data_IF_342359980323
#
_entry.id   IF_342359980323
#
_cell.length_a   1.000
_cell.length_b   1.000
_cell.length_c   1.000
_cell.angle_alpha   90.00
_cell.angle_beta   90.00
_cell.angle_gamma   90.00
#
_symmetry.space_group_name_H-M   'P 1'
#
loop_
_entity.id
_entity.type
_entity.pdbx_description
1 polymer ?
#
# COMPACT_ATOMS: atom_id res chain seq x y z
N UNK A 1 -5.38 -6.71 5.64
CA UNK A 1 -6.58 -6.18 6.40
C UNK A 1 -7.65 -5.57 5.78
N UNK A 2 -9.14 -5.77 5.56
CA UNK A 2 -10.06 -5.13 4.68
C UNK A 2 -9.92 -3.72 4.47
N UNK A 3 -9.21 -2.84 4.86
CA UNK A 3 -9.02 -1.28 4.11
C UNK A 3 -8.03 -2.14 3.12
N UNK A 4 -6.80 -2.87 2.65
CA UNK A 4 -6.21 -3.03 1.86
C UNK A 4 -7.09 -3.14 0.70
N UNK A 5 -8.06 -4.00 1.09
CA UNK A 5 -9.12 -5.38 0.24
C UNK A 5 -9.84 -3.95 -0.53
N UNK A 6 -10.52 -2.90 0.38
CA UNK A 6 -10.86 -1.92 0.36
C UNK A 6 -10.11 -1.08 -1.13
N UNK A 7 -8.92 -1.20 -0.79
CA UNK A 7 -7.76 -0.07 -1.73
C UNK A 7 -8.24 -0.79 -2.70
N UNK A 8 -7.61 -1.89 -3.15
CA UNK A 8 -8.05 -2.67 -3.93
C UNK A 8 -9.08 -2.90 -5.04
N UNK A 9 -9.98 -2.80 -4.50
CA UNK A 9 -11.90 -2.94 -5.47
C UNK A 9 -11.50 -1.39 -5.60
N UNK A 10 -11.47 -0.44 -5.04
CA UNK A 10 -11.44 1.28 -5.86
C UNK A 10 -10.71 1.04 -6.80
N UNK A 11 -9.47 0.90 -6.96
CA UNK A 11 -8.65 0.78 -8.03
C UNK A 11 -9.19 0.30 -9.30
N UNK A 12 -9.92 -0.77 -8.88
CA UNK A 12 -10.49 -1.72 -10.12
C UNK A 12 -12.06 -1.03 -10.64
N UNK A 13 -13.13 -0.20 -10.02
CA UNK A 13 -13.73 0.82 -10.26
C UNK A 13 -13.51 1.57 -10.93
N UNK A 14 -12.55 2.27 -10.70
CA UNK A 14 -11.46 3.00 -11.59
C UNK A 14 -10.93 2.77 -12.82
N UNK A 15 -11.62 1.45 -13.23
CA UNK A 15 -10.95 0.53 -14.44
C UNK A 15 -9.50 -0.34 -14.52
N UNK A 16 -8.91 -0.26 -12.81
CA UNK A 16 -7.54 -0.91 -13.09
C UNK A 16 -7.60 -2.51 -13.49
N UNK A 17 -7.34 -2.88 -14.48
CA UNK A 17 -7.52 -4.24 -14.78
C UNK A 17 -6.99 -5.36 -14.52
N UNK A 18 -5.38 -4.98 -14.04
CA UNK A 18 -4.71 -6.29 -13.18
C UNK A 18 -4.26 -5.50 -12.03
N UNK A 19 -4.40 -5.81 -10.76
CA UNK A 19 -3.74 -5.76 -9.91
C UNK A 19 -2.27 -6.35 -9.46
N UNK A 20 -1.47 -5.69 -8.87
CA UNK A 20 -0.34 -6.75 -8.31
C UNK A 20 -0.03 -5.78 -6.54
N UNK A 21 -0.19 -6.89 -5.80
CA UNK A 21 0.16 -7.02 -3.99
C UNK A 21 1.21 -7.30 -4.08
N UNK A 22 1.84 -6.14 -3.79
CA UNK A 22 3.35 -6.27 -3.46
C UNK A 22 4.26 -5.92 -2.64
N UNK A 23 4.85 -7.30 -1.49
CA UNK A 23 5.41 -7.27 -0.35
C UNK A 23 6.76 -6.84 -0.60
N UNK A 24 6.86 -5.77 0.47
CA UNK A 24 8.38 -5.22 0.44
C UNK A 24 9.32 -6.38 1.24
N UNK A 25 10.17 -6.98 1.21
CA UNK A 25 11.27 -7.73 2.24
C UNK A 25 11.69 -7.08 3.47
N UNK A 26 12.04 -5.46 3.06
CA UNK A 26 12.48 -4.72 4.74
C UNK A 26 11.37 -3.05 4.60
N UNK A 27 10.73 -3.19 5.39
CA UNK A 27 9.98 -1.64 5.11
C UNK A 27 10.81 -0.64 5.77
N UNK A 28 10.77 0.75 5.17
CA UNK A 28 11.91 1.86 5.06
C UNK A 28 12.44 2.29 6.46
N UNK A 29 11.46 2.46 6.90
CA UNK A 29 11.30 2.84 8.04
C UNK A 29 10.61 2.06 9.80
N UNK A 30 10.12 0.93 9.61
CA UNK A 30 9.78 0.15 10.40
C UNK A 30 10.39 -0.94 11.48
N UNK A 31 11.03 -0.68 12.74
CA UNK A 31 10.73 -1.50 13.52
C UNK A 31 9.67 -2.08 14.02
N UNK A 32 8.88 -2.91 13.27
CA UNK A 32 8.24 -3.25 14.28
C UNK A 32 7.86 -4.79 14.27
N UNK A 33 7.47 -5.63 15.52
CA UNK A 33 7.92 -7.14 15.26
C UNK A 33 6.63 -7.53 14.28
N UNK A 34 7.21 -7.77 13.18
CA UNK A 34 6.24 -8.25 12.08
C UNK A 34 5.91 -9.52 11.69
N UNK A 35 5.28 -10.35 11.01
CA UNK A 35 5.19 -11.76 10.56
C UNK A 35 6.52 -11.76 9.63
N UNK A 36 7.35 -12.96 9.42
CA UNK A 36 7.92 -13.27 8.76
C UNK A 36 7.92 -13.29 6.99
N UNK A 37 8.53 -12.67 6.18
CA UNK A 37 8.19 -12.84 4.93
C UNK A 37 7.78 -13.79 4.23
N UNK A 38 8.01 -15.19 4.51
CA UNK A 38 7.20 -16.19 4.44
C UNK A 38 5.57 -16.85 4.61
N UNK A 39 5.43 -16.18 6.10
CA UNK A 39 3.95 -15.81 6.40
C UNK A 39 3.38 -14.62 6.19
N UNK A 40 4.11 -13.56 5.58
CA UNK A 40 3.05 -12.46 4.77
C UNK A 40 2.60 -13.15 3.44
N UNK A 41 3.53 -13.54 3.03
CA UNK A 41 3.33 -13.87 1.50
C UNK A 41 2.03 -15.07 1.61
N UNK A 42 2.39 -16.17 2.50
CA UNK A 42 1.02 -17.03 2.70
C UNK A 42 0.35 -16.18 2.97
N UNK A 43 -0.45 -15.60 3.65
CA UNK A 43 -1.22 -14.88 4.18
C UNK A 43 -1.97 -14.05 2.77
N UNK A 44 -1.47 -13.45 1.36
CA UNK A 44 -1.40 -13.58 0.67
C UNK A 44 -2.36 -14.43 -0.43
N UNK A 45 -1.48 -15.32 -0.41
CA UNK A 45 -1.72 -16.96 -1.15
C UNK A 45 -3.10 -17.23 -0.76
N UNK A 46 -3.30 -17.40 0.27
CA UNK A 46 -4.63 -17.57 1.06
C UNK A 46 -5.41 -17.04 0.51
N UNK A 47 -5.76 -15.42 0.46
CA UNK A 47 -6.48 -14.18 0.38
C UNK A 47 -6.90 -14.41 -1.46
N UNK A 48 -5.72 -14.24 -2.12
CA UNK A 48 -5.85 -14.35 -3.88
C UNK A 48 -5.22 -15.63 -4.69
N UNK A 49 -4.60 -16.65 -3.57
CA UNK A 49 -4.14 -17.56 -4.91
C UNK A 49 -4.94 -18.02 -5.73
N UNK A 50 -6.42 -17.98 -5.44
CA UNK A 50 -7.44 -18.78 -6.65
C UNK A 50 -7.61 -17.42 -7.51
N UNK A 51 -7.25 -16.02 -7.51
CA UNK A 51 -7.61 -14.82 -8.17
C UNK A 51 -6.55 -14.45 -9.45
N UNK A 52 -7.30 -15.02 -10.42
CA UNK A 52 -6.40 -14.71 -11.39
C UNK A 52 -6.28 -13.07 -12.25
N UNK A 53 -6.74 -12.08 -11.78
CA UNK A 53 -6.60 -11.10 -11.47
C UNK A 53 -5.80 -10.10 -10.47
N UNK A 54 -5.17 -10.99 -9.65
CA UNK A 54 -4.43 -10.26 -8.60
C UNK A 54 -3.05 -10.96 -8.81
N UNK A 55 -2.39 -10.20 -9.19
CA UNK A 55 -0.55 -10.72 -9.20
C UNK A 55 0.11 -10.84 -7.48
N UNK A 56 1.17 -11.69 -7.09
CA UNK A 56 1.67 -11.18 -5.99
C UNK A 56 2.74 -10.82 -5.94
N UNK A 57 3.64 -9.95 -6.12
CA UNK A 57 5.06 -9.91 -5.67
C UNK A 57 5.78 -9.71 -4.61
N UNK A 58 7.45 -9.54 -4.45
CA UNK A 58 7.88 -9.35 -3.58
C UNK A 58 9.18 -8.24 -4.24
N UNK A 59 9.22 -7.16 -3.38
CA UNK A 59 10.37 -6.32 -4.21
C UNK A 59 11.03 -6.50 -2.50
N UNK A 60 12.34 -6.15 -3.06
CA UNK A 60 13.40 -5.75 -2.31
C UNK A 60 14.07 -4.45 -1.79
N UNK A 61 13.18 -3.93 -2.96
CA UNK A 61 13.33 -1.97 -3.22
C UNK A 61 12.25 -1.53 -2.47
N UNK A 62 12.92 -0.33 -1.51
CA UNK A 62 12.04 0.41 -0.75
C UNK A 62 11.64 1.05 -1.68
N UNK A 63 11.95 2.38 -3.10
CA UNK A 63 11.21 2.81 -3.15
C UNK A 63 10.78 2.70 -4.32
N UNK A 64 9.47 3.67 -4.86
CA UNK A 64 8.84 3.28 -5.79
C UNK A 64 9.07 2.94 -7.06
N UNK A 65 9.95 4.03 -7.26
CA UNK A 65 10.64 4.20 -8.45
C UNK A 65 11.72 3.22 -8.99
N UNK A 66 12.13 2.52 -7.96
CA UNK A 66 13.13 1.04 -8.20
C UNK A 66 11.51 0.02 -8.55
N UNK A 67 10.58 -0.15 -7.94
CA UNK A 67 9.52 -0.90 -8.56
C UNK A 67 9.29 -0.44 -10.09
N UNK A 68 9.01 0.74 -9.92
CA UNK A 68 8.50 1.07 -11.27
C UNK A 68 9.43 0.55 -12.71
N UNK A 69 10.55 0.86 -12.23
CA UNK A 69 12.08 0.52 -13.41
C UNK A 69 11.65 -1.45 -13.37
N UNK A 70 11.68 -1.84 -12.56
CA UNK A 70 11.59 -3.24 -12.68
C UNK A 70 10.14 -3.60 -12.83
N UNK A 71 9.29 -3.04 -13.32
CA UNK A 71 8.08 -3.21 -13.63
C UNK A 71 8.29 -3.20 -15.39
N UNK A 72 8.54 -1.98 -15.98
CA UNK A 72 8.70 -1.40 -17.13
C UNK A 72 9.14 -2.30 -17.99
N UNK A 73 9.85 -3.35 -17.87
CA UNK A 73 10.59 -4.57 -18.96
C UNK A 73 9.27 -5.60 -18.87
N UNK A 74 8.46 -5.57 -18.16
CA UNK A 74 7.47 -6.69 -17.94
C UNK A 74 6.54 -6.53 -18.78
N UNK A 75 5.79 -5.31 -18.45
CA UNK A 75 4.79 -4.44 -18.91
C UNK A 75 4.43 -4.39 -20.76
N UNK A 76 3.13 -4.28 -20.89
CA UNK A 76 2.68 -4.77 -22.57
C UNK A 76 3.40 -3.10 -22.57
N UNK A 77 3.69 -2.75 -24.09
CA UNK A 77 3.56 -1.48 -24.41
C UNK A 77 2.06 -0.87 -24.15
N UNK A 78 2.13 0.27 -23.40
CA UNK A 78 1.18 1.54 -23.54
C UNK A 78 0.32 1.04 -22.29
N UNK A 79 0.77 0.27 -21.42
CA UNK A 79 0.43 -0.36 -20.32
C UNK A 79 0.83 1.02 -18.99
N UNK A 80 -0.26 1.53 -18.37
CA UNK A 80 -0.04 2.67 -17.27
C UNK A 80 0.10 1.81 -15.81
N UNK A 81 0.93 2.30 -15.22
CA UNK A 81 1.31 2.00 -13.66
C UNK A 81 0.40 3.04 -12.98
N UNK A 82 -0.44 2.71 -12.02
CA UNK A 82 -1.18 3.64 -10.37
C UNK A 82 -0.80 2.71 -9.29
N UNK A 83 -0.06 3.59 -8.69
CA UNK A 83 0.49 3.01 -7.14
C UNK A 83 -0.80 3.33 -6.71
N UNK A 84 -0.99 2.38 -5.77
CA UNK A 84 -2.56 2.29 -4.72
C UNK A 84 -1.43 2.41 -3.42
N UNK A 85 -1.80 3.39 -2.69
CA UNK A 85 -1.07 3.66 -1.58
C UNK A 85 -2.55 4.24 -0.62
N UNK A 86 -1.68 4.41 0.69
CA UNK A 86 -2.64 5.00 1.44
C UNK A 86 -1.55 6.22 1.82
N UNK A 87 -2.97 7.33 2.51
CA UNK A 87 -2.36 8.69 3.18
C UNK A 87 -0.59 8.44 3.97
N UNK A 88 -0.32 8.01 4.12
CA UNK A 88 1.18 7.83 5.06
C UNK A 88 1.76 7.46 4.49
N UNK A 89 1.67 6.67 3.28
CA UNK A 89 2.57 6.80 2.35
C UNK A 89 2.92 6.80 1.19
N UNK A 90 1.90 8.24 0.89
CA UNK A 90 1.80 9.28 -0.24
C UNK A 90 2.51 10.30 0.74
N UNK A 91 2.93 10.55 1.84
CA UNK A 91 3.65 11.73 2.41
C UNK A 91 4.93 11.22 2.31
N UNK A 92 5.42 9.25 2.79
CA UNK A 92 7.00 8.94 2.44
C UNK A 92 7.39 9.37 0.80
N UNK A 93 6.32 9.10 -0.01
CA UNK A 93 6.78 9.25 -1.15
C UNK A 93 7.29 10.48 -1.62
N UNK A 94 6.45 11.41 -0.82
CA UNK A 94 6.90 12.82 -1.51
C UNK A 94 8.16 13.61 -0.46
N UNK A 95 8.63 12.55 0.45
CA UNK A 95 9.72 13.34 1.47
C UNK A 95 10.84 13.05 0.83
N UNK A 96 11.76 13.96 0.98
CA UNK A 96 13.29 14.16 0.25
C UNK A 96 13.97 13.33 1.27
N UNK A 97 14.22 13.21 2.01
CA UNK A 97 14.66 12.35 3.11
C UNK A 97 15.28 10.70 2.74
N UNK A 98 14.29 10.21 1.28
CA UNK A 98 14.37 8.92 1.16
C UNK A 98 15.49 9.22 -0.72
N UNK A 99 15.44 10.69 -1.21
CA UNK A 99 15.96 10.41 -2.27
C UNK A 99 17.29 11.56 -2.26
N UNK A 100 18.39 10.75 -2.84
CA UNK A 100 19.67 12.01 -3.15
C UNK A 100 19.10 13.51 -3.83
N UNK A 101 18.13 13.17 -5.41
CA UNK A 101 17.64 13.78 -6.03
C UNK A 101 16.42 13.68 -6.32
N UNK A 102 15.39 14.34 -5.33
CA UNK A 102 13.85 14.02 -5.29
C UNK A 102 13.50 14.66 -6.57
N UNK A 103 13.68 15.87 -6.77
CA UNK A 103 12.84 16.00 -8.38
C UNK A 103 13.55 15.43 -9.27
N UNK A 104 14.59 14.59 -9.41
CA UNK A 104 14.79 13.88 -10.81
C UNK A 104 14.22 12.49 -10.42
N UNK A 105 14.08 11.87 -9.60
CA UNK A 105 13.36 10.92 -8.99
C UNK A 105 12.26 10.85 -9.30
N UNK A 106 10.93 11.94 -8.89
CA UNK A 106 9.66 11.76 -8.98
C UNK A 106 9.34 12.21 -9.74
N UNK A 107 10.36 13.18 -11.11
CA UNK A 107 9.63 13.22 -12.58
C UNK A 107 9.49 12.33 -13.31
N UNK A 108 11.08 11.14 -13.30
CA UNK A 108 10.90 9.89 -13.31
C UNK A 108 9.50 9.08 -13.31
N UNK A 109 9.75 9.03 -11.96
CA UNK A 109 8.35 7.87 -11.48
C UNK A 109 6.98 8.41 -12.39
N UNK A 110 6.52 9.86 -11.89
CA UNK A 110 5.47 10.38 -12.68
C UNK A 110 5.31 10.24 -14.09
N UNK A 111 6.63 9.95 -15.12
CA UNK A 111 7.00 10.36 -16.21
C UNK A 111 5.68 8.67 -16.84
N UNK A 112 5.92 7.72 -16.00
CA UNK A 112 5.35 6.12 -16.08
C UNK A 112 4.30 5.82 -15.53
N UNK A 113 3.88 6.70 -13.96
CA UNK A 113 2.77 6.21 -13.13
C UNK A 113 2.00 7.53 -12.80
N UNK A 114 1.30 7.22 -12.05
CA UNK A 114 0.10 7.78 -11.43
C UNK A 114 -0.04 7.49 -10.12
N UNK A 115 -0.89 7.84 -8.83
CA UNK A 115 -0.84 7.60 -7.79
C UNK A 115 -2.25 7.74 -7.17
N UNK A 116 -3.14 6.61 -6.46
CA UNK A 116 -4.48 6.63 -5.88
C UNK A 116 -4.42 6.39 -4.63
N UNK A 117 -4.99 7.37 -3.93
CA UNK A 117 -4.20 7.45 -2.14
C UNK A 117 -5.95 7.28 -1.74
N UNK A 118 -5.77 6.23 -1.02
CA UNK A 118 -7.12 5.91 0.06
C UNK A 118 -6.41 6.72 1.00
N UNK A 119 -7.49 8.06 1.51
CA UNK A 119 -7.92 8.84 2.69
C UNK A 119 -8.13 7.98 3.90
N UNK A 120 -7.43 8.10 4.86
CA UNK A 120 -7.65 7.45 5.98
C UNK A 120 -7.20 8.05 7.13
N UNK A 121 -8.02 7.94 8.58
CA UNK A 121 -7.51 8.62 9.98
C UNK A 121 -8.32 9.35 9.56
N UNK A 122 -7.49 10.77 10.41
CA UNK A 122 -7.88 12.12 10.55
C UNK A 122 -7.61 12.64 8.87
N UNK A 123 -6.81 11.97 8.17
CA UNK A 123 -6.48 12.82 6.82
C UNK A 123 -7.60 12.97 5.70
N UNK A 124 -8.14 14.22 5.71
CA UNK A 124 -9.06 14.92 4.71
C UNK A 124 -8.72 15.06 2.93
N UNK A 125 -9.57 15.01 2.43
CA UNK A 125 -9.39 16.33 1.07
C UNK A 125 -9.08 17.14 1.00
N UNK A 126 -8.88 18.12 2.01
CA UNK A 126 -8.12 19.14 2.50
C UNK A 126 -6.69 19.32 2.77
N UNK A 127 -6.33 18.41 3.48
CA UNK A 127 -5.09 17.87 4.05
C UNK A 127 -4.28 17.30 2.76
N UNK A 128 -4.81 17.00 1.43
CA UNK A 128 -3.91 16.70 0.44
C UNK A 128 -3.84 18.14 -0.39
N UNK A 129 -4.77 18.34 -0.59
CA UNK A 129 -4.90 19.81 -0.95
C UNK A 129 -4.06 20.61 -0.84
N UNK A 130 -4.03 21.16 0.62
CA UNK A 130 -2.58 21.53 1.73
C UNK A 130 -1.33 20.99 1.30
N UNK A 131 -0.89 19.87 1.01
CA UNK A 131 -0.10 19.24 0.81
C UNK A 131 0.74 19.09 -0.51
N UNK A 132 -0.33 19.05 -1.27
CA UNK A 132 0.11 19.02 -2.71
C UNK A 132 0.13 20.31 -3.63
N UNK A 133 0.07 21.21 -2.84
CA UNK A 133 -0.13 22.79 -3.09
C UNK A 133 0.88 23.52 -2.34
N UNK A 134 1.87 22.69 -1.90
CA UNK A 134 3.36 22.98 -1.59
C UNK A 134 4.32 23.46 -2.63
N UNK A 135 5.15 24.16 -2.74
CA UNK A 135 5.84 24.21 -4.20
C UNK A 135 6.47 23.24 -4.55
N UNK A 136 7.25 22.74 -3.43
CA UNK A 136 7.60 21.08 -3.94
C UNK A 136 6.97 19.58 -4.66
N UNK A 137 5.78 20.00 -4.14
CA UNK A 137 5.06 18.96 -4.76
C UNK A 137 4.15 19.40 -6.02
N UNK A 138 3.75 20.30 -6.04
CA UNK A 138 2.95 21.44 -6.82
C UNK A 138 3.28 20.31 -8.25
N UNK A 139 4.20 20.31 -9.13
CA UNK A 139 4.42 19.65 -10.24
C UNK A 139 4.07 18.29 -10.71
N UNK A 140 3.71 17.74 -9.16
CA UNK A 140 3.18 16.39 -8.97
C UNK A 140 1.69 16.32 -8.92
N UNK A 141 1.13 17.35 -8.76
CA UNK A 141 -0.09 17.19 -7.80
C UNK A 141 -1.00 16.80 -9.25
N UNK A 142 -1.06 16.81 -10.15
CA UNK A 142 -1.98 16.15 -11.63
C UNK A 142 -2.04 14.64 -11.77
N UNK A 143 -0.64 13.89 -11.05
CA UNK A 143 -0.84 12.70 -10.77
C UNK A 143 -0.92 11.76 -9.84
N UNK A 144 -1.86 12.81 -9.18
CA UNK A 144 -2.34 11.68 -7.50
C UNK A 144 -3.31 12.64 -7.69
N UNK A 145 -4.55 11.41 -7.51
CA UNK A 145 -5.78 11.46 -7.48
C UNK A 145 -6.17 10.59 -5.85
N UNK A 146 -6.86 11.12 -5.40
CA UNK A 146 -7.53 10.31 -4.09
C UNK A 146 -8.88 9.59 -4.10
N UNK A 147 -9.62 8.77 -3.01
CA UNK A 147 -10.77 8.64 -2.49
C UNK A 147 -10.66 8.45 -0.91
N UNK A 148 -11.87 8.32 -0.62
CA UNK A 148 -12.02 8.86 1.21
C UNK A 148 -12.22 6.88 1.40
N UNK A 149 -11.78 6.31 2.53
CA UNK A 149 -12.16 5.33 2.71
C UNK A 149 -13.36 5.05 3.38
N UNK A 150 -14.29 3.97 3.42
CA UNK A 150 -15.91 4.20 4.34
C UNK A 150 -15.31 4.73 6.16
N UNK A 151 -15.95 5.17 6.97
CA UNK A 151 -15.62 5.48 8.28
C UNK A 151 -15.43 3.90 9.29
N UNK A 152 -15.62 2.61 8.75
CA UNK A 152 -15.80 1.62 9.49
C UNK A 152 -14.15 1.02 9.16
N UNK A 153 -13.58 1.84 8.30
CA UNK A 153 -12.27 1.45 7.38
C UNK A 153 -11.26 2.52 7.83
N UNK A 154 -11.45 3.58 8.12
CA UNK A 154 -11.03 4.83 7.88
C UNK A 154 -9.66 4.54 9.12
N UNK A 155 -10.03 3.88 10.48
CA UNK A 155 -8.87 3.77 11.61
C UNK A 155 -8.10 2.46 11.19
N UNK A 156 -8.52 1.28 10.69
CA UNK A 156 -8.28 0.05 10.64
C UNK A 156 -6.92 -0.06 10.26
N UNK A 157 -5.65 0.04 11.17
CA UNK A 157 -4.02 -0.44 10.43
C UNK A 157 -3.57 -1.57 10.90
N UNK A 158 -2.37 -2.10 10.06
CA UNK A 158 -2.15 -3.71 10.70
C UNK A 158 -1.39 -3.50 11.87
N UNK A 159 -0.86 -2.40 12.39
CA UNK A 159 -0.59 -2.28 13.76
C UNK A 159 -1.00 -2.18 14.40
N UNK A 160 -2.14 -1.49 14.62
CA UNK A 160 -3.30 -1.96 16.15
C UNK A 160 -3.90 -3.48 15.94
N UNK A 161 -3.89 -3.71 14.67
CA UNK A 161 -4.33 -5.16 14.58
C UNK A 161 -3.37 -6.00 15.74
N UNK A 162 -2.42 -5.63 14.89
CA UNK A 162 -1.42 -6.58 15.98
C UNK A 162 -1.03 -6.30 17.28
N UNK A 163 -1.39 -5.04 17.49
CA UNK A 163 -1.33 -4.39 19.11
C UNK A 163 -2.25 -5.54 19.41
N UNK A 164 -3.39 -5.48 19.65
CA UNK A 164 -5.05 -6.19 19.93
C UNK A 164 -4.60 -7.46 19.95
N UNK A 165 -3.90 -8.47 19.25
CA UNK A 165 -3.26 -9.77 18.95
C UNK A 165 -2.72 -9.95 20.17
N UNK A 166 -1.36 -9.13 20.69
CA UNK A 166 -0.41 -9.13 21.66
C UNK A 166 -0.90 -9.22 22.91
N UNK A 167 -2.25 -7.96 22.93
CA UNK A 167 -3.02 -7.90 24.23
C UNK A 167 -3.83 -8.77 24.58
N UNK A 168 -4.08 -9.69 23.54
CA UNK A 168 -4.83 -10.73 24.16
C UNK A 168 -6.50 -10.68 24.18
N UNK A 169 -6.61 -9.59 23.30
CA UNK A 169 -8.08 -8.95 22.84
C UNK A 169 -8.84 -9.32 21.54
N UNK A 170 -8.24 -10.69 21.37
CA UNK A 170 -8.58 -11.34 20.05
C UNK A 170 -8.33 -10.84 18.53
N UNK A 171 -8.83 -11.51 17.38
CA UNK A 171 -8.15 -11.49 15.93
C UNK A 171 -9.53 -10.20 15.99
N UNK A 172 -9.57 -8.69 15.30
CA UNK A 172 -10.37 -7.96 14.99
C UNK A 172 -11.43 -8.41 13.49
N UNK A 173 -12.50 -7.99 13.75
CA UNK A 173 -13.18 -8.52 11.99
C UNK A 173 -12.57 -7.83 11.10
N UNK A 174 -11.90 -6.81 11.31
CA UNK A 174 -11.46 -5.83 10.22
C UNK A 174 -10.08 -6.54 9.53
N UNK A 175 -10.08 -8.09 9.93
CA UNK A 175 -8.82 -9.18 9.29
C UNK A 175 -9.58 -10.23 8.33
N UNK A 176 -9.61 -10.18 7.14
CA UNK A 176 -10.54 -11.23 6.65
C UNK A 176 -10.53 -12.55 6.82
N UNK A 177 -11.26 -13.19 6.33
CA UNK A 177 -11.65 -14.91 7.36
C UNK A 177 -10.30 -15.61 7.07
N UNK A 178 -10.25 -15.93 5.57
CA UNK A 178 -8.78 -16.61 5.55
C UNK A 178 -7.39 -16.43 6.08
N UNK A 179 -7.44 -15.35 6.44
CA UNK A 179 -6.14 -14.44 6.93
C UNK A 179 -6.09 -14.61 8.66
N UNK A 180 -7.59 -14.63 9.27
CA UNK A 180 -7.72 -14.97 10.52
C UNK A 180 -7.50 -16.22 10.68
N UNK A 181 -7.98 -17.04 10.25
CA UNK A 181 -7.40 -18.85 10.55
C UNK A 181 -6.29 -18.88 10.12
N UNK A 182 -5.38 -18.35 9.48
CA UNK A 182 -3.73 -18.30 9.08
C UNK A 182 -3.22 -18.11 10.70
N UNK A 183 -3.38 -16.68 10.56
CA UNK A 183 -3.06 -16.12 12.25
C UNK A 183 -3.17 -16.86 13.71
N UNK A 184 -4.18 -17.68 13.38
CA UNK A 184 -5.13 -18.50 14.22
C UNK A 184 -4.15 -19.47 14.81
N UNK A 185 -3.62 -20.08 13.72
CA UNK A 185 -3.45 -21.80 13.32
C UNK A 185 -1.72 -21.56 13.06
N UNK A 186 -1.29 -20.39 12.97
CA UNK A 186 0.19 -20.17 13.31
C UNK A 186 0.64 -19.29 14.78
N UNK A 187 -0.33 -19.47 15.22
CA UNK A 187 -0.04 -18.53 16.64
C UNK A 187 0.64 -17.09 16.38
N UNK A 188 0.40 -16.44 15.46
CA UNK A 188 1.13 -14.98 15.11
C UNK A 188 0.71 -14.05 15.77
N UNK A 189 1.73 -13.16 16.01
CA UNK A 189 1.81 -11.62 16.96
C UNK A 189 1.42 -12.15 18.24
N UNK A 190 1.38 -13.27 18.89
CA UNK A 190 0.98 -13.84 20.42
C UNK A 190 2.64 -13.66 20.59
N UNK A 191 2.64 -12.21 22.00
CA UNK A 191 3.77 -11.67 22.72
C UNK A 191 4.27 -10.91 22.32
#
# INVERSE_FOLDING_TARGET
TKAHLWILEEGRRRGLKELAVVLDKRPLDKEVREAELVDRLLMLLKLFGDRRDVSLGVSNQGLFLSKLRALQGELPRGARVVFLMGWNTLVRLLDPKYYEDREAALRELFSGAEVLVGLRGEASWGDLEAFLSRPENLPFRDRISAFELPPSLRSVSSTEVRRQIAEGRGIPSVVPEEVKDFIQKRALYRG
#
